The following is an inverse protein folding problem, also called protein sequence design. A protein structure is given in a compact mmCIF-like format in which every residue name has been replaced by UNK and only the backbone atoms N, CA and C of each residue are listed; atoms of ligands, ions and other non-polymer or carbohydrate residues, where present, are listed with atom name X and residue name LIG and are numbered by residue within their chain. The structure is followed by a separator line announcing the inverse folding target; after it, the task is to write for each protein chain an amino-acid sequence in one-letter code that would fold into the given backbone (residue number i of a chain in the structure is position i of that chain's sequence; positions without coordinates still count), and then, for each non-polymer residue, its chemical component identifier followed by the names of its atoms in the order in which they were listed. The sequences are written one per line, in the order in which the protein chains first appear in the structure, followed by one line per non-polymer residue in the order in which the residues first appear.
data_IF_153380178609
#
_entry.id   IF_153380178609
#
_cell.length_a   1.000
_cell.length_b   1.000
_cell.length_c   1.000
_cell.angle_alpha   90.00
_cell.angle_beta   90.00
_cell.angle_gamma   90.00
#
_symmetry.space_group_name_H-M   'P 1'
#
loop_
_entity.id
_entity.type
_entity.pdbx_description
1 polymer ?
#
# COMPACT_ATOMS: atom_id res chain seq x y z
N UNK A 1 7.47 3.31 0.83
CA UNK A 1 8.37 2.75 0.90
C UNK A 1 9.16 1.71 2.04
N UNK A 2 8.56 2.74 3.24
CA UNK A 2 8.72 2.49 4.79
C UNK A 2 8.32 1.37 5.36
N UNK A 3 7.20 1.02 4.91
CA UNK A 3 6.30 0.39 5.29
C UNK A 3 6.93 -1.58 6.00
N UNK A 4 6.41 -2.29 7.30
CA UNK A 4 7.13 -2.72 7.80
C UNK A 4 8.41 -2.55 8.30
N UNK A 5 9.30 -1.16 7.78
CA UNK A 5 10.31 -0.58 8.69
C UNK A 5 9.90 -1.05 10.44
N UNK A 6 9.05 -0.49 10.92
CA UNK A 6 8.07 -1.11 12.40
C UNK A 6 7.11 -2.37 12.02
N UNK A 7 6.75 -3.65 12.79
CA UNK A 7 5.99 -4.03 12.64
C UNK A 7 4.66 -2.66 12.90
N UNK A 8 3.34 -3.06 12.29
CA UNK A 8 2.26 -2.73 12.10
C UNK A 8 1.70 -2.51 13.73
N UNK A 9 2.03 -4.05 14.34
CA UNK A 9 1.32 -4.09 15.59
C UNK A 9 2.03 -3.19 16.83
N UNK A 10 2.95 -3.10 16.39
CA UNK A 10 3.93 -1.75 17.44
C UNK A 10 2.83 -0.68 18.07
N UNK A 11 3.12 -0.42 19.22
CA UNK A 11 2.15 0.58 20.08
C UNK A 11 2.09 2.04 19.64
N UNK A 12 3.44 2.25 18.95
CA UNK A 12 3.67 3.85 18.12
C UNK A 12 3.91 3.55 16.81
N UNK A 13 2.82 2.51 16.32
CA UNK A 13 3.08 2.80 14.62
C UNK A 13 1.57 3.44 14.25
N UNK A 14 1.56 4.67 13.33
CA UNK A 14 0.35 5.51 13.28
C UNK A 14 -0.02 4.58 11.94
N UNK A 15 0.86 4.21 10.85
CA UNK A 15 0.57 3.83 9.32
C UNK A 15 1.35 5.25 8.61
N UNK A 16 0.59 4.98 7.42
CA UNK A 16 1.33 5.91 6.62
C UNK A 16 0.96 7.27 6.39
N UNK A 17 1.94 8.02 5.66
CA UNK A 17 1.28 9.27 5.67
C UNK A 17 0.97 10.04 3.81
N UNK A 18 0.76 11.08 3.74
CA UNK A 18 0.43 11.45 2.14
C UNK A 18 -0.70 11.33 1.74
N UNK A 19 -0.66 11.17 0.52
CA UNK A 19 -2.32 10.97 -0.30
C UNK A 19 -2.79 9.40 -0.27
N UNK A 20 -2.17 8.90 0.39
CA UNK A 20 -2.94 7.49 0.78
C UNK A 20 -3.13 7.47 2.43
N UNK A 21 -2.35 8.41 3.10
CA UNK A 21 -2.87 8.50 4.74
C UNK A 21 -3.78 8.70 5.07
N UNK A 22 -4.34 8.30 6.76
CA UNK A 22 -5.56 8.78 6.73
C UNK A 22 -5.10 10.31 7.65
N UNK A 23 -6.76 10.64 7.74
CA UNK A 23 -6.72 11.83 8.83
C UNK A 23 -6.37 11.67 10.47
N UNK A 24 -6.58 10.52 10.38
CA UNK A 24 -5.15 10.52 12.22
C UNK A 24 -4.10 10.80 11.97
N UNK A 25 -3.21 10.22 10.90
CA UNK A 25 -1.95 9.96 10.83
C UNK A 25 -1.52 11.40 10.28
N UNK A 26 -2.06 12.29 9.44
CA UNK A 26 -2.28 13.86 8.80
C UNK A 26 -2.30 14.84 10.20
N UNK A 27 -3.00 14.37 10.98
CA UNK A 27 -3.35 15.34 12.19
C UNK A 27 -2.19 14.93 13.82
N UNK A 28 -1.37 14.04 12.97
CA UNK A 28 -0.08 13.84 13.72
C UNK A 28 1.22 14.65 13.44
N UNK A 29 0.88 14.60 11.96
CA UNK A 29 2.45 14.64 11.15
C UNK A 29 2.01 16.64 11.41
N UNK A 30 0.69 16.99 11.19
CA UNK A 30 0.60 18.17 11.08
C UNK A 30 0.65 19.28 12.35
N UNK A 31 0.41 18.60 13.37
CA UNK A 31 0.07 18.67 14.73
C UNK A 31 1.99 18.75 15.38
N UNK A 32 2.78 17.81 14.74
CA UNK A 32 3.98 17.79 15.25
C UNK A 32 5.01 18.95 15.24
N UNK A 33 5.38 19.56 16.31
CA UNK A 33 6.62 20.22 16.62
C UNK A 33 8.40 20.24 15.98
N UNK A 34 8.44 18.87 15.86
CA UNK A 34 9.46 18.41 15.49
C UNK A 34 9.05 16.75 14.56
N UNK A 35 9.63 17.00 12.97
CA UNK A 35 9.55 15.53 12.32
C UNK A 35 11.09 15.37 12.16
N UNK A 36 11.71 13.65 12.43
CA UNK A 36 12.94 13.27 12.06
C UNK A 36 12.78 12.38 11.01
N UNK A 37 12.75 12.81 9.74
CA UNK A 37 12.67 11.94 8.03
C UNK A 37 14.24 11.13 8.78
N UNK A 38 14.22 9.96 8.20
CA UNK A 38 15.12 8.92 8.29
C UNK A 38 15.13 7.89 6.79
N UNK A 39 16.27 8.17 5.94
CA UNK A 39 15.91 7.34 4.74
C UNK A 39 14.89 7.70 3.96
N UNK A 40 14.05 8.81 3.92
CA UNK A 40 13.21 9.13 2.97
C UNK A 40 13.22 10.48 2.73
N UNK A 41 12.39 10.84 1.23
CA UNK A 41 12.88 11.60 0.04
C UNK A 41 11.83 12.83 0.62
N UNK A 42 11.10 12.72 1.42
CA UNK A 42 9.32 12.82 1.12
C UNK A 42 8.72 13.14 0.24
N UNK A 43 8.73 12.20 -0.63
CA UNK A 43 8.10 11.81 -2.09
C UNK A 43 7.04 13.01 -2.20
N UNK A 44 6.57 12.98 -3.65
CA UNK A 44 5.26 13.65 -3.29
C UNK A 44 4.02 13.36 -2.61
N UNK A 45 3.89 11.97 -3.31
CA UNK A 45 2.47 10.88 -2.52
C UNK A 45 2.78 10.66 -1.06
N UNK A 46 3.98 10.51 -0.57
CA UNK A 46 3.95 10.62 0.92
C UNK A 46 4.18 12.07 1.69
N UNK A 47 3.64 12.98 1.02
CA UNK A 47 3.80 14.89 1.59
C UNK A 47 2.89 15.65 0.92
N UNK A 48 1.45 14.99 0.71
CA UNK A 48 0.23 15.16 -0.42
C UNK A 48 0.85 16.76 -1.23
N UNK A 49 1.47 16.24 -2.23
CA UNK A 49 2.15 16.97 -3.03
C UNK A 49 3.09 18.47 -2.50
N UNK A 50 3.27 17.92 -1.69
CA UNK A 50 3.89 18.84 -0.37
C UNK A 50 2.96 20.10 -0.89
N UNK A 51 1.68 20.29 -0.24
CA UNK A 51 0.69 21.34 0.15
C UNK A 51 0.48 21.44 1.72
N UNK A 52 1.01 22.62 1.84
CA UNK A 52 1.11 22.57 3.78
C UNK A 52 -0.51 22.63 4.07
N UNK A 53 0.17 22.25 5.28
CA UNK A 53 -0.99 21.56 6.07
C UNK A 53 -1.72 20.48 5.77
N UNK A 54 -1.06 19.69 4.90
CA UNK A 54 -2.02 18.54 4.35
C UNK A 54 -1.31 17.06 5.36
N UNK A 55 -0.60 16.98 5.05
CA UNK A 55 0.14 15.71 5.19
C UNK A 55 1.49 16.39 6.51
N UNK A 56 2.08 18.18 6.16
CA UNK A 56 3.13 18.44 6.81
C UNK A 56 3.15 20.17 6.80
N UNK A 57 3.26 20.31 7.96
CA UNK A 57 3.09 21.95 8.67
C UNK A 57 4.66 22.72 8.99
N UNK A 58 5.09 22.91 7.65
CA UNK A 58 6.55 23.46 7.46
C UNK A 58 6.44 25.07 7.99
N UNK A 59 6.03 25.62 8.52
CA UNK A 59 5.76 26.56 8.79
C UNK A 59 5.93 26.61 10.40
N UNK A 60 5.50 25.65 10.94
CA UNK A 60 5.75 25.17 12.56
C UNK A 60 6.29 23.99 12.86
N UNK A 61 6.89 23.47 12.09
CA UNK A 61 7.80 22.24 12.27
C UNK A 61 8.77 22.70 11.96
N UNK A 62 9.48 22.00 12.89
CA UNK A 62 10.92 21.42 12.73
C UNK A 62 11.56 20.46 12.14
N UNK A 63 12.10 20.19 10.81
CA UNK A 63 12.63 18.68 10.37
C UNK A 63 13.80 18.73 10.70
N UNK A 64 14.13 17.36 11.14
CA UNK A 64 15.92 16.91 11.33
C UNK A 64 15.57 16.00 9.70
N UNK A 65 16.27 15.22 9.23
CA UNK A 65 16.53 14.46 8.17
C UNK A 65 17.94 13.62 8.25
N UNK A 66 17.87 12.84 8.11
CA UNK A 66 18.92 11.17 8.18
C UNK A 66 19.05 10.96 6.73
N UNK A 67 19.65 10.89 6.00
CA UNK A 67 19.75 9.96 4.39
C UNK A 67 21.36 9.94 4.29
N UNK A 68 21.49 8.50 3.34
CA UNK A 68 22.56 8.11 2.59
C UNK A 68 23.23 9.42 1.74
N UNK A 69 21.97 9.78 0.84
CA UNK A 69 22.31 10.51 -0.04
C UNK A 69 22.38 11.90 0.40
N UNK A 70 23.37 12.83 0.11
CA UNK A 70 22.89 14.29 0.42
C UNK A 70 22.20 15.08 -0.35
N UNK A 71 21.84 14.78 -1.71
CA UNK A 71 20.92 14.98 -2.54
C UNK A 71 19.49 15.36 -2.18
N UNK A 72 18.96 14.26 -1.32
CA UNK A 72 17.81 14.37 -0.62
C UNK A 72 17.63 15.04 1.01
N UNK A 73 18.73 15.88 1.46
CA UNK A 73 18.63 16.73 2.31
C UNK A 73 18.24 18.11 1.95
N UNK A 74 16.90 17.83 2.54
CA UNK A 74 16.33 19.48 2.79
C UNK A 74 15.77 19.91 1.06
N UNK A 75 15.79 18.62 0.46
CA UNK A 75 15.45 18.82 -1.41
C UNK A 75 13.94 19.39 -1.01
N UNK A 76 12.80 18.94 -0.02
CA UNK A 76 11.70 19.17 -0.08
C UNK A 76 10.73 19.98 0.83
N UNK A 77 11.60 20.12 1.88
CA UNK A 77 11.10 20.56 3.45
C UNK A 77 12.73 21.20 4.27
N UNK A 78 12.73 22.55 4.47
CA UNK A 78 13.87 23.18 5.36
C UNK A 78 14.33 22.52 6.08
N UNK A 79 15.59 22.03 6.62
CA UNK A 79 16.09 21.60 7.36
C UNK A 79 16.47 22.66 8.40
N UNK A 80 16.16 21.61 9.67
CA UNK A 80 16.94 22.61 11.40
C UNK A 80 18.05 21.81 11.38
N UNK A 81 18.59 20.65 11.02
CA UNK A 81 19.60 19.40 11.03
C UNK A 81 19.42 18.94 9.99
N UNK A 82 20.30 18.60 9.07
CA UNK A 82 20.55 17.20 7.92
C UNK A 82 21.83 16.92 8.56
N UNK A 83 21.97 15.06 8.24
CA UNK A 83 22.71 14.20 8.37
C UNK A 83 23.21 13.71 7.46
N UNK A 84 24.06 13.43 6.84
CA UNK A 84 24.29 12.69 5.94
C UNK A 84 25.70 10.96 6.41
N UNK A 85 24.33 9.84 6.68
CA UNK A 85 24.57 9.09 7.61
C UNK A 85 23.72 7.45 7.10
N UNK A 86 24.42 6.50 6.82
CA UNK A 86 24.10 5.38 6.99
C UNK A 86 22.34 5.26 8.09
N UNK A 87 21.38 5.39 8.38
CA UNK A 87 20.66 4.82 9.05
C UNK A 87 20.89 4.36 10.29
N UNK A 88 21.22 2.87 10.09
CA UNK A 88 21.69 2.04 11.24
C UNK A 88 23.21 2.63 12.18
N UNK A 89 23.89 3.43 11.41
CA UNK A 89 24.77 3.87 12.73
C UNK A 89 24.38 5.06 13.38
N UNK A 90 23.70 6.06 12.36
CA UNK A 90 23.00 7.27 13.37
C UNK A 90 21.99 6.66 14.44
N UNK A 91 20.77 5.82 14.19
CA UNK A 91 20.45 5.37 15.28
C UNK A 91 20.67 4.17 16.85
N UNK A 92 22.46 4.22 15.82
CA UNK A 92 23.42 3.90 17.05
C UNK A 92 23.30 5.05 18.32
N UNK A 93 24.20 5.88 17.60
CA UNK A 93 24.71 7.35 18.03
C UNK A 93 23.72 7.58 18.91
N UNK A 94 22.46 7.88 18.24
CA UNK A 94 21.02 8.35 18.83
C UNK A 94 20.43 8.01 19.72
N UNK A 95 20.37 6.71 19.77
CA UNK A 95 19.66 5.60 21.00
C UNK A 95 21.01 6.10 22.53
N UNK A 96 22.36 5.80 21.74
CA UNK A 96 23.22 6.21 23.39
C UNK A 96 22.93 7.44 23.89
N UNK A 97 22.88 8.19 23.14
CA UNK A 97 22.91 9.77 23.95
C UNK A 97 21.08 9.83 24.21
N UNK A 98 20.56 9.65 24.08
CA UNK A 98 18.93 9.40 24.25
C UNK A 98 18.69 8.64 25.55
N UNK A 99 19.89 7.25 26.00
CA UNK A 99 20.03 6.73 27.24
C UNK A 99 20.58 8.00 28.28
N UNK A 100 21.58 8.59 27.96
CA UNK A 100 22.21 8.95 28.75
C UNK A 100 21.26 10.17 28.92
N UNK A 101 20.51 10.97 28.34
CA UNK A 101 19.54 11.67 28.93
C UNK A 101 18.28 11.89 29.36
N UNK A 102 17.23 10.18 29.21
CA UNK A 102 16.62 9.49 29.67
C UNK A 102 16.68 8.54 29.54
N UNK A 103 17.44 7.58 30.13
CA UNK A 103 17.77 6.31 30.86
C UNK A 103 16.59 5.54 31.22
N UNK A 104 15.22 5.97 31.69
CA UNK A 104 14.44 5.45 31.84
C UNK A 104 13.16 5.65 30.20
N UNK A 105 13.61 6.34 29.89
CA UNK A 105 13.14 6.39 28.36
C UNK A 105 12.08 7.76 28.90
N UNK A 106 10.81 7.69 27.47
CA UNK A 106 9.86 8.78 27.71
C UNK A 106 8.61 8.37 27.48
N UNK A 107 7.69 8.44 28.93
CA UNK A 107 6.24 7.84 28.98
C UNK A 107 5.24 9.36 27.80
N UNK A 108 4.50 8.53 27.66
CA UNK A 108 3.60 9.46 26.64
C UNK A 108 2.44 8.55 26.66
N UNK A 109 1.73 8.44 27.98
CA UNK A 109 0.40 7.73 27.70
C UNK A 109 -1.00 7.63 27.34
N UNK A 110 -1.17 8.86 27.08
CA UNK A 110 -2.19 9.79 26.45
C UNK A 110 -2.07 9.41 25.08
N UNK A 111 -0.65 9.56 24.21
CA UNK A 111 -0.39 9.53 22.93
C UNK A 111 -0.70 7.92 22.40
N UNK A 112 0.01 7.11 23.45
CA UNK A 112 -0.05 5.53 23.46
C UNK A 112 -1.56 5.23 23.28
N UNK A 113 -2.37 5.60 24.18
CA UNK A 113 -3.94 5.92 24.08
C UNK A 113 -4.54 6.19 22.86
N UNK A 114 -4.42 7.24 22.14
CA UNK A 114 -4.45 8.22 21.49
C UNK A 114 -4.72 6.83 20.13
N UNK A 115 -3.15 6.51 20.06
CA UNK A 115 -2.99 5.14 18.98
C UNK A 115 -3.28 3.99 19.31
N UNK A 116 -3.63 3.75 20.00
CA UNK A 116 -4.92 2.37 20.37
C UNK A 116 -6.21 2.52 19.99
N UNK A 117 -6.50 3.76 20.21
CA UNK A 117 -8.03 3.94 19.63
C UNK A 117 -8.31 4.20 18.48
N UNK A 118 -6.77 4.61 17.84
CA UNK A 118 -7.74 4.86 16.39
C UNK A 118 -7.44 3.58 15.73
N UNK A 119 -6.66 2.61 16.09
CA UNK A 119 -6.27 1.24 15.59
C UNK A 119 -7.61 0.55 15.64
N UNK A 120 -8.36 0.45 16.95
CA UNK A 120 -9.44 -0.30 17.48
C UNK A 120 -10.48 0.10 16.27
N UNK A 121 -10.50 1.28 16.19
CA UNK A 121 -11.98 2.32 15.52
C UNK A 121 -11.74 2.04 14.07
N UNK A 122 -10.45 1.80 13.86
CA UNK A 122 -10.44 1.86 12.09
C UNK A 122 -10.66 0.45 11.77
N UNK A 123 -9.89 -0.72 12.42
CA UNK A 123 -10.51 -2.05 12.79
C UNK A 123 -11.93 -1.76 12.68
N UNK A 124 -12.69 -1.46 13.54
CA UNK A 124 -13.91 -1.48 13.58
C UNK A 124 -15.10 -1.16 12.29
N UNK A 125 -14.58 0.40 12.02
CA UNK A 125 -15.08 0.71 10.47
C UNK A 125 -14.93 0.11 9.47
N UNK A 126 -13.77 -0.79 9.40
CA UNK A 126 -13.92 -1.88 8.48
C UNK A 126 -14.12 -3.15 8.29
N UNK A 127 -14.89 -3.63 9.58
CA UNK A 127 -15.59 -4.73 9.87
C UNK A 127 -16.77 -5.43 8.89
N UNK A 128 -17.83 -4.46 8.47
CA UNK A 128 -18.73 -4.89 7.42
C UNK A 128 -18.53 -4.95 6.66
N UNK A 129 -17.18 -4.69 6.31
CA UNK A 129 -16.83 -4.91 4.89
C UNK A 129 -15.71 -6.50 4.83
N UNK A 130 -14.96 -6.57 5.88
CA UNK A 130 -14.07 -7.68 6.02
C UNK A 130 -15.09 -8.51 6.50
N UNK A 131 -16.43 -8.87 6.75
CA UNK A 131 -16.89 -10.25 7.33
C UNK A 131 -18.15 -10.20 6.70
N UNK A 132 -18.03 -9.73 5.12
CA UNK A 132 -19.25 -9.46 3.98
C UNK A 132 -18.64 -10.73 3.44
N UNK A 133 -19.53 -11.51 3.46
CA UNK A 133 -19.61 -12.73 2.15
C UNK A 133 -20.36 -12.57 0.81
N UNK A 134 -20.36 -11.22 0.75
CA UNK A 134 -20.97 -10.79 -1.70
C UNK A 134 -19.85 -11.38 -2.11
N UNK A 135 -20.27 -11.35 -3.32
CA UNK A 135 -19.79 -12.01 -4.46
C UNK A 135 -19.88 -10.94 -6.05
N UNK A 136 -19.27 -10.77 -6.37
CA UNK A 136 -17.49 -10.52 -6.24
C UNK A 136 -17.33 -9.89 -4.53
N UNK A 137 -16.05 -10.30 -4.26
CA UNK A 137 -15.36 -10.36 -3.19
C UNK A 137 -15.44 -8.64 -2.75
N UNK A 138 -15.56 -8.27 -1.50
CA UNK A 138 -14.94 -6.65 -1.14
C UNK A 138 -13.09 -6.95 -0.80
N UNK A 139 -12.56 -6.03 -1.21
CA UNK A 139 -10.98 -6.72 -1.10
C UNK A 139 -10.68 -6.52 0.43
N UNK A 140 -11.26 -5.99 1.34
CA UNK A 140 -11.39 -5.66 2.96
C UNK A 140 -11.76 -7.62 2.98
N UNK A 141 -12.72 -8.17 2.96
CA UNK A 141 -12.97 -9.69 2.77
C UNK A 141 -11.45 -10.68 2.35
N UNK A 142 -11.18 -10.17 1.18
CA UNK A 142 -9.85 -11.30 0.97
C UNK A 142 -8.41 -11.09 1.70
N UNK A 143 -8.47 -9.28 2.21
CA UNK A 143 -7.20 -9.06 3.26
C UNK A 143 -7.71 -9.97 4.64
N UNK A 144 -9.10 -9.65 5.12
CA UNK A 144 -9.26 -10.92 6.19
C UNK A 144 -8.42 -12.05 6.41
N UNK A 145 -9.43 -13.25 4.92
CA UNK A 145 -9.20 -14.06 4.96
C UNK A 145 -7.23 -14.39 5.18
N UNK A 146 -6.72 -13.74 4.10
CA UNK A 146 -5.11 -14.13 4.12
C UNK A 146 -4.99 -13.51 5.54
N UNK A 147 -5.14 -12.71 6.27
CA UNK A 147 -4.84 -12.48 7.32
C UNK A 147 -4.61 -13.88 8.30
N UNK A 148 -6.43 -14.67 8.61
CA UNK A 148 -6.21 -15.67 9.40
C UNK A 148 -5.24 -16.63 8.75
N UNK A 149 -4.52 -17.12 7.98
CA UNK A 149 -4.47 -18.01 7.02
C UNK A 149 -2.74 -17.85 7.18
N UNK A 150 -2.20 -16.37 6.34
CA UNK A 150 -0.74 -16.40 5.96
C UNK A 150 -0.04 -16.43 7.50
N UNK A 151 1.61 -16.98 6.93
CA UNK A 151 2.29 -17.24 8.28
C UNK A 151 2.37 -15.59 8.95
N UNK A 152 3.01 -15.09 9.83
CA UNK A 152 3.60 -14.03 10.58
C UNK A 152 4.60 -13.31 9.65
N UNK A 153 5.22 -14.37 9.60
CA UNK A 153 6.95 -14.67 9.24
C UNK A 153 7.02 -14.22 7.66
N UNK A 154 6.21 -14.64 6.73
CA UNK A 154 5.57 -14.83 5.68
C UNK A 154 6.26 -13.24 4.78
N UNK A 155 6.22 -13.33 3.83
CA UNK A 155 5.95 -12.34 2.63
C UNK A 155 5.26 -11.82 1.88
N UNK A 156 4.96 -10.54 1.68
CA UNK A 156 4.14 -10.29 0.53
C UNK A 156 4.67 -9.22 -0.08
N UNK A 157 4.15 -9.68 -1.48
CA UNK A 157 4.74 -8.97 -2.47
C UNK A 157 3.48 -8.25 -2.89
N UNK A 158 2.87 -6.69 -3.51
CA UNK A 158 2.10 -5.94 -3.91
C UNK A 158 2.85 -5.80 -5.41
N UNK A 159 1.53 -5.46 -6.08
CA UNK A 159 1.79 -4.51 -7.48
C UNK A 159 1.42 -3.25 -7.42
N UNK A 160 0.92 -2.53 -8.24
CA UNK A 160 0.15 -1.01 -8.28
C UNK A 160 -1.49 -1.37 -8.08
N UNK A 161 -1.72 -0.25 -7.71
CA UNK A 161 -3.61 -0.09 -7.56
C UNK A 161 -3.78 -0.18 -5.53
N UNK A 162 -5.01 -0.80 -6.02
CA UNK A 162 -5.96 -1.31 -4.43
C UNK A 162 -5.02 -2.49 -4.07
N UNK A 163 -4.27 -3.35 -4.46
CA UNK A 163 -3.50 -4.12 -4.07
C UNK A 163 -1.96 -3.56 -3.20
N UNK A 164 -2.07 -2.53 -3.57
CA UNK A 164 -0.53 -1.77 -2.85
C UNK A 164 -1.03 -0.94 -1.49
N UNK A 165 -1.57 -0.08 -1.73
CA UNK A 165 -2.72 1.02 -1.02
C UNK A 165 -3.59 0.83 -0.14
N UNK A 166 -4.45 -0.16 -0.01
CA UNK A 166 -5.81 -1.06 0.16
C UNK A 166 -4.98 -1.90 1.24
N UNK A 167 -4.04 -2.83 0.68
CA UNK A 167 -3.00 -3.82 2.02
C UNK A 167 -2.23 -2.61 2.65
N UNK A 168 -1.65 -1.49 2.19
CA UNK A 168 -0.65 -0.64 3.33
C UNK A 168 -1.50 -0.25 4.22
N UNK A 169 -2.74 -0.08 4.25
CA UNK A 169 -4.07 1.16 5.27
C UNK A 169 -4.42 -0.48 5.89
N UNK A 170 -4.81 -1.66 5.85
CA UNK A 170 -5.41 -2.53 5.92
C UNK A 170 -5.13 -3.35 6.28
N UNK A 171 -3.68 -4.26 6.05
CA UNK A 171 -3.47 -5.44 6.53
C UNK A 171 -1.76 -5.01 7.30
N UNK A 172 -2.32 -5.82 8.49
CA UNK A 172 -0.74 -5.57 9.34
C UNK A 172 0.05 -6.59 9.09
N UNK A 173 1.29 -5.98 8.54
CA UNK A 173 2.51 -6.69 8.41
C UNK A 173 3.30 -6.63 9.87
N UNK A 174 3.39 -7.94 10.41
CA UNK A 174 4.46 -8.12 11.58
C UNK A 174 5.79 -8.12 11.64
N UNK A 175 6.67 -8.08 10.69
CA UNK A 175 7.96 -8.30 10.52
C UNK A 175 8.85 -7.70 10.23
N UNK A 176 9.80 -7.17 10.31
CA UNK A 176 10.28 -6.13 9.41
C UNK A 176 10.83 -6.86 7.67
N UNK A 177 10.66 -6.41 7.01
CA UNK A 177 10.99 -6.67 5.36
C UNK A 177 9.68 -8.01 5.05
N UNK A 178 9.05 -7.42 5.71
CA UNK A 178 7.35 -8.58 5.81
C UNK A 178 6.42 -8.20 4.51
N UNK A 179 7.21 -7.09 3.45
CA UNK A 179 6.32 -6.28 2.71
C UNK A 179 7.34 -5.98 1.62
N UNK A 180 7.15 -5.86 0.53
CA UNK A 180 7.55 -5.38 -0.75
C UNK A 180 6.79 -5.09 -1.88
N UNK A 181 6.92 -3.50 -1.73
CA UNK A 181 5.74 -3.02 -3.20
C UNK A 181 6.69 -1.96 -4.03
N UNK A 182 6.32 -2.03 -5.24
CA UNK A 182 6.60 -0.66 -6.20
C UNK A 182 6.42 0.67 -6.04
N UNK A 183 6.73 1.32 -5.53
CA UNK A 183 6.55 3.09 -4.88
C UNK A 183 6.96 3.35 -6.32
N UNK A 184 8.44 4.52 -6.51
CA UNK A 184 8.46 5.19 -6.97
C UNK A 184 8.04 5.39 -8.87
N UNK A 185 9.13 4.28 -9.12
CA UNK A 185 8.37 4.46 -11.02
C UNK A 185 6.70 3.38 -10.15
N UNK A 186 6.37 3.06 -9.58
CA UNK A 186 4.99 2.16 -9.57
C UNK A 186 4.58 1.58 -10.61
N UNK A 187 5.20 0.54 -11.35
CA UNK A 187 5.39 -0.51 -12.04
C UNK A 187 4.63 -1.40 -11.80
N UNK A 188 3.63 -1.58 -12.72
CA UNK A 188 2.78 -2.23 -13.00
C UNK A 188 3.11 -3.95 -13.81
N UNK A 189 2.78 -5.06 -13.09
CA UNK A 189 3.55 -6.34 -13.29
C UNK A 189 5.07 -6.54 -12.49
N UNK A 190 5.17 -5.74 -11.41
CA UNK A 190 6.25 -5.99 -10.65
C UNK A 190 5.79 -6.92 -9.51
N UNK A 191 4.54 -6.87 -8.50
CA UNK A 191 4.28 -7.81 -8.03
C UNK A 191 4.62 -9.33 -8.51
N UNK A 192 3.79 -9.59 -9.65
CA UNK A 192 4.30 -10.94 -10.21
C UNK A 192 5.61 -11.54 -10.37
N UNK A 193 6.32 -10.71 -11.01
CA UNK A 193 7.88 -10.75 -10.91
C UNK A 193 8.39 -11.21 -9.86
N UNK A 194 8.52 -10.21 -9.02
CA UNK A 194 9.39 -10.11 -8.09
C UNK A 194 9.20 -10.88 -6.94
N UNK A 195 7.96 -11.54 -6.97
CA UNK A 195 7.60 -13.00 -5.90
C UNK A 195 8.55 -13.84 -6.17
N UNK A 196 9.26 -14.30 -6.71
CA UNK A 196 9.73 -15.15 -7.66
C UNK A 196 11.35 -14.84 -7.27
N UNK A 197 11.84 -13.95 -7.14
CA UNK A 197 12.66 -13.40 -6.55
C UNK A 197 13.00 -13.39 -4.99
N UNK A 198 11.75 -13.06 -4.20
CA UNK A 198 11.89 -12.87 -3.22
C UNK A 198 11.78 -14.12 -2.69
N UNK A 199 10.81 -15.18 -3.28
CA UNK A 199 11.16 -16.48 -2.83
C UNK A 199 12.74 -17.51 -2.73
N UNK A 200 13.18 -16.82 -4.02
CA UNK A 200 14.51 -17.35 -4.56
C UNK A 200 15.40 -17.02 -2.77
N UNK A 201 15.54 -16.05 -2.62
CA UNK A 201 15.78 -15.26 -1.62
C UNK A 201 15.59 -15.30 0.22
N UNK A 202 14.26 -16.42 0.02
CA UNK A 202 13.59 -16.45 1.68
C UNK A 202 12.99 -18.08 1.04
N UNK A 203 13.80 -19.22 0.86
CA UNK A 203 13.85 -20.42 0.39
C UNK A 203 12.66 -21.02 1.50
N UNK A 204 12.86 -20.58 2.41
CA UNK A 204 11.85 -21.47 3.80
C UNK A 204 10.43 -20.77 4.33
N UNK A 205 10.48 -19.49 3.52
CA UNK A 205 9.45 -18.93 4.47
C UNK A 205 8.02 -18.79 2.84
N UNK A 206 7.08 -18.86 3.52
CA UNK A 206 5.87 -18.31 2.66
C UNK A 206 5.87 -16.96 1.77
N UNK A 207 5.55 -17.02 0.47
CA UNK A 207 5.64 -15.75 -0.46
C UNK A 207 4.55 -15.84 -1.37
N UNK A 208 3.88 -14.57 -1.07
CA UNK A 208 2.52 -14.72 -2.34
C UNK A 208 2.75 -13.21 -3.01
N UNK A 209 1.64 -13.03 -3.64
CA UNK A 209 2.10 -11.49 -4.59
C UNK A 209 0.31 -11.28 -4.18
N UNK A 210 -0.28 -10.31 -3.87
CA UNK A 210 -1.25 -9.53 -4.33
C UNK A 210 -1.17 -8.83 -5.06
N UNK A 211 -1.66 -8.86 -6.28
CA UNK A 211 -2.07 -8.07 -7.96
C UNK A 211 -3.17 -8.20 -8.23
N UNK A 212 -3.51 -7.02 -8.92
CA UNK A 212 -4.61 -6.93 -9.43
C UNK A 212 -4.53 -7.56 -11.21
N UNK A 213 -5.76 -7.91 -11.83
CA UNK A 213 -5.88 -8.29 -13.19
C UNK A 213 -5.39 -7.81 -13.88
N UNK A 214 -5.77 -6.65 -13.83
CA UNK A 214 -4.92 -5.85 -15.16
C UNK A 214 -3.19 -5.41 -15.15
N UNK A 215 -2.55 -5.85 -13.42
CA UNK A 215 -0.83 -5.79 -13.21
C UNK A 215 -0.80 -6.92 -13.58
N UNK A 216 -1.11 -8.40 -13.40
CA UNK A 216 -1.07 -9.57 -13.64
C UNK A 216 -0.87 -9.91 -15.67
N UNK A 217 -1.91 -8.95 -16.05
CA UNK A 217 -1.96 -9.37 -17.29
C UNK A 217 -0.77 -8.44 -18.26
N UNK A 218 0.10 -7.71 -17.63
CA UNK A 218 1.04 -6.63 -18.33
C UNK A 218 2.65 -7.64 -18.31
N UNK A 219 2.41 -8.83 -17.24
CA UNK A 219 3.26 -9.84 -17.54
C UNK A 219 2.88 -11.13 -17.00
N UNK A 220 2.26 -12.24 -17.94
CA UNK A 220 1.79 -13.79 -17.02
C UNK A 220 2.95 -14.28 -17.71
N UNK A 221 3.97 -14.15 -18.47
CA UNK A 221 5.18 -15.00 -18.33
C UNK A 221 5.90 -15.70 -17.88
N UNK A 222 5.92 -14.65 -15.97
CA UNK A 222 6.29 -15.23 -15.39
C UNK A 222 6.21 -16.70 -14.56
N UNK A 223 4.70 -16.85 -14.75
CA UNK A 223 4.34 -19.18 -14.55
C UNK A 223 5.28 -19.90 -15.26
N UNK A 224 5.75 -19.11 -16.62
CA UNK A 224 6.57 -20.25 -16.53
C UNK A 224 8.08 -20.60 -15.84
N UNK A 225 8.50 -19.51 -15.87
CA UNK A 225 9.96 -19.42 -15.18
C UNK A 225 9.48 -20.30 -13.81
N UNK A 226 8.16 -19.50 -13.04
CA UNK A 226 8.39 -20.80 -11.53
C UNK A 226 7.85 -22.19 -11.52
N UNK A 227 7.70 -22.79 -13.23
CA UNK A 227 7.41 -24.24 -12.89
C UNK A 227 8.63 -24.74 -13.30
N UNK A 228 9.26 -23.98 -14.51
CA UNK A 228 10.74 -24.10 -14.90
C UNK A 228 11.79 -24.52 -13.59
N UNK A 229 11.90 -23.67 -12.62
CA UNK A 229 12.66 -23.67 -11.89
C UNK A 229 12.04 -23.81 -9.99
N UNK A 230 10.81 -24.70 -10.75
CA UNK A 230 9.81 -25.08 -9.11
C UNK A 230 9.81 -24.04 -7.56
N UNK A 231 9.38 -23.03 -8.10
CA UNK A 231 9.21 -21.62 -7.23
C UNK A 231 7.94 -21.74 -6.58
N UNK A 232 7.87 -21.83 -5.40
CA UNK A 232 6.42 -22.41 -4.78
C UNK A 232 6.13 -21.34 -4.16
N UNK A 233 5.40 -19.90 -5.03
CA UNK A 233 4.60 -18.84 -4.98
C UNK A 233 3.28 -18.67 -5.03
N UNK A 234 2.56 -18.04 -4.50
CA UNK A 234 0.94 -17.87 -4.60
C UNK A 234 0.72 -16.69 -5.16
N UNK A 235 -0.03 -16.07 -6.28
CA UNK A 235 -0.30 -15.32 -6.64
C UNK A 235 -1.82 -15.40 -6.23
N UNK A 236 -2.43 -14.17 -5.80
CA UNK A 236 -3.49 -13.74 -5.63
C UNK A 236 -4.12 -12.88 -6.54
N UNK A 237 -5.21 -12.62 -7.23
CA UNK A 237 -5.15 -11.65 -8.57
C UNK A 237 -6.04 -11.40 -8.00
N UNK A 238 -6.38 -10.67 -7.09
CA UNK A 238 -7.80 -9.47 -6.82
C UNK A 238 -8.18 -8.79 -8.26
N UNK A 239 -9.40 -9.55 -9.15
CA UNK A 239 -9.79 -9.37 -10.12
C UNK A 239 -10.75 -8.69 -10.43
N UNK A 240 -10.69 -7.14 -10.40
CA UNK A 240 -11.96 -6.57 -10.88
C UNK A 240 -12.26 -5.82 -12.27
N UNK A 241 -11.75 -6.54 -13.04
CA UNK A 241 -11.70 -6.50 -14.67
C UNK A 241 -11.62 -5.11 -14.78
N UNK A 242 -10.55 -4.41 -14.04
CA UNK A 242 -10.00 -3.07 -14.86
C UNK A 242 -8.98 -2.85 -14.19
N UNK A 243 -8.82 -2.00 -14.43
CA UNK A 243 -7.37 -1.09 -14.15
C UNK A 243 -8.26 -0.04 -12.92
N UNK A 244 -8.77 -0.21 -11.72
CA UNK A 244 -9.57 0.39 -10.89
C UNK A 244 -9.30 1.59 -10.09
N UNK A 245 -8.34 1.44 -9.84
CA UNK A 245 -7.84 2.92 -9.46
C UNK A 245 -7.75 4.00 -10.60
N UNK A 246 -7.10 3.67 -11.54
CA UNK A 246 -7.31 4.91 -12.73
C UNK A 246 -8.99 4.74 -12.96
N UNK A 247 -9.55 3.93 -13.56
CA UNK A 247 -10.99 3.99 -13.40
C UNK A 247 -11.53 5.20 -12.35
N UNK A 248 -11.19 5.07 -11.32
CA UNK A 248 -11.75 5.97 -9.96
C UNK A 248 -11.73 7.10 -10.02
N UNK A 249 -10.43 7.36 -10.29
CA UNK A 249 -9.85 8.89 -10.33
C UNK A 249 -10.37 9.32 -12.03
N UNK A 250 -10.68 8.63 -12.97
CA UNK A 250 -10.80 9.19 -14.60
C UNK A 250 -12.54 9.38 -14.09
N UNK A 251 -13.45 8.75 -13.45
CA UNK A 251 -14.78 8.88 -13.39
C UNK A 251 -14.82 10.09 -12.35
N UNK A 252 -14.08 10.28 -11.20
CA UNK A 252 -13.68 11.51 -10.40
C UNK A 252 -13.25 12.74 -11.18
N UNK A 253 -12.72 12.87 -11.90
CA UNK A 253 -12.28 14.21 -12.05
C UNK A 253 -12.87 14.36 -13.48
N UNK A 254 -13.20 13.31 -14.80
CA UNK A 254 -13.23 13.76 -15.70
C UNK A 254 -14.67 12.49 -16.17
N UNK A 255 -15.24 12.38 -15.18
CA UNK A 255 -17.10 11.88 -15.45
C UNK A 255 -17.05 10.58 -16.60
N UNK A 256 -16.11 9.92 -16.68
CA UNK A 256 -15.70 8.68 -17.42
C UNK A 256 -14.83 7.47 -17.01
N UNK A 257 -15.05 6.44 -17.57
CA UNK A 257 -13.98 5.39 -17.55
C UNK A 257 -13.42 4.74 -18.35
N UNK A 258 -13.15 5.68 -20.05
CA UNK A 258 -12.60 5.36 -20.96
C UNK A 258 -11.23 4.87 -20.84
N UNK A 259 -10.93 3.63 -21.54
CA UNK A 259 -9.96 2.68 -21.40
C UNK A 259 -9.16 1.93 -19.66
N UNK A 260 -9.96 2.04 -19.48
CA UNK A 260 -9.85 1.52 -17.71
C UNK A 260 -10.69 0.69 -17.22
N UNK A 261 -12.11 -0.22 -17.81
CA UNK A 261 -13.04 -0.86 -17.13
C UNK A 261 -12.55 -1.63 -19.00
N UNK A 262 -12.51 -3.12 -18.38
CA UNK A 262 -12.48 -4.26 -19.21
C UNK A 262 -13.84 -5.31 -20.00
N UNK A 263 -14.22 -4.07 -20.98
CA UNK A 263 -15.73 -4.76 -21.20
C UNK A 263 -15.30 -4.91 -22.78
N UNK A 264 -16.38 -5.87 -23.14
CA UNK A 264 -16.67 -6.32 -24.29
C UNK A 264 -17.77 -5.44 -25.20
N UNK A 265 -17.73 -5.54 -26.67
CA UNK A 265 -18.46 -4.52 -27.40
C UNK A 265 -20.10 -4.50 -26.85
N UNK A 266 -20.26 -5.36 -26.11
CA UNK A 266 -22.26 -5.27 -25.91
C UNK A 266 -22.05 -4.65 -24.26
N UNK A 267 -21.04 -3.90 -23.85
CA UNK A 267 -21.00 -3.43 -22.54
C UNK A 267 -20.48 -4.63 -21.39
N UNK A 268 -21.11 -5.50 -21.68
CA UNK A 268 -20.68 -6.65 -20.65
C UNK A 268 -19.12 -6.95 -20.22
N UNK A 269 -19.01 -6.90 -18.47
CA UNK A 269 -17.34 -7.56 -18.23
C UNK A 269 -16.76 -8.40 -19.09
N UNK A 270 -15.36 -8.15 -19.02
CA UNK A 270 -14.67 -8.99 -19.87
C UNK A 270 -13.23 -9.20 -18.53
N UNK A 271 -13.10 -10.37 -18.83
CA UNK A 271 -11.70 -10.83 -18.06
C UNK A 271 -11.12 -11.97 -18.13
N UNK A 272 -9.80 -12.26 -18.39
CA UNK A 272 -9.27 -14.21 -19.13
C UNK A 272 -9.37 -14.56 -17.70
N UNK A 273 -9.26 -16.04 -18.73
CA UNK A 273 -10.11 -16.79 -17.22
C UNK A 273 -8.20 -17.31 -16.78
N UNK A 274 -7.70 -16.06 -15.73
CA UNK A 274 -6.03 -16.08 -15.25
C UNK A 274 -6.21 -17.54 -14.67
N UNK A 275 -6.98 -18.69 -14.22
CA UNK A 275 -6.77 -19.99 -13.63
C UNK A 275 -6.95 -20.43 -15.04
N UNK A 276 -6.98 -21.15 -15.85
CA UNK A 276 -7.30 -21.40 -17.27
C UNK A 276 -5.93 -21.27 -17.84
N UNK A 277 -5.02 -20.00 -17.45
CA UNK A 277 -3.89 -19.49 -17.84
C UNK A 277 -2.57 -19.84 -17.65
N UNK A 278 -3.25 -20.17 -15.77
CA UNK A 278 -2.09 -20.44 -15.29
C UNK A 278 -2.07 -22.05 -15.35
N UNK A 279 -3.01 -23.15 -15.48
CA UNK A 279 -3.38 -24.26 -15.74
C UNK A 279 -2.17 -24.42 -17.21
N UNK A 280 -2.54 -23.76 -18.11
CA UNK A 280 -2.02 -23.98 -20.02
C UNK A 280 -0.59 -23.84 -19.61
N UNK A 281 0.14 -22.84 -18.67
CA UNK A 281 1.52 -22.70 -17.93
C UNK A 281 1.80 -24.05 -17.13
N UNK A 282 0.84 -24.61 -16.78
CA UNK A 282 1.78 -26.24 -15.51
C UNK A 282 1.58 -25.79 -14.18
N UNK A 283 0.99 -24.42 -13.81
CA UNK A 283 0.69 -23.94 -12.56
C UNK A 283 -0.79 -24.48 -11.99
N UNK A 284 -0.39 -24.89 -10.63
CA UNK A 284 -1.79 -25.04 -9.87
C UNK A 284 -2.32 -24.26 -9.85
N UNK A 285 -4.05 -23.98 -9.75
CA UNK A 285 -4.81 -23.13 -10.11
C UNK A 285 -6.06 -23.05 -9.52
N UNK A 286 -6.68 -22.06 -9.12
CA UNK A 286 -8.14 -21.85 -8.49
C UNK A 286 -9.14 -20.58 -8.84
N UNK A 287 -10.01 -20.58 -9.28
CA UNK A 287 -10.65 -19.35 -10.09
C UNK A 287 -11.94 -19.63 -8.36
N UNK A 288 -12.36 -18.72 -7.99
CA UNK A 288 -12.98 -18.55 -6.80
C UNK A 288 -14.32 -18.10 -7.28
N UNK A 289 -15.16 -18.49 -6.66
CA UNK A 289 -16.86 -18.65 -7.29
C UNK A 289 -17.64 -18.05 -5.85
N UNK A 290 -17.35 -18.03 -4.63
CA UNK A 290 -17.67 -17.51 -3.80
C UNK A 290 -16.86 -16.85 -2.63
N UNK A 291 -16.83 -16.04 -1.91
CA UNK A 291 -16.38 -15.59 -1.02
C UNK A 291 -16.06 -16.62 0.28
N UNK A 292 -16.63 -17.57 0.45
CA UNK A 292 -16.69 -18.21 1.32
C UNK A 292 -15.44 -19.15 1.43
N UNK A 293 -15.43 -19.47 -0.30
CA UNK A 293 -14.40 -20.64 -0.87
C UNK A 293 -12.94 -20.20 -0.53
N UNK A 294 -12.57 -18.77 -0.70
CA UNK A 294 -11.54 -18.20 -1.02
C UNK A 294 -10.39 -18.24 -0.13
N UNK A 295 -10.45 -18.64 1.35
CA UNK A 295 -9.92 -18.93 2.88
C UNK A 295 -9.25 -20.15 2.67
N UNK A 296 -10.45 -21.31 2.35
CA UNK A 296 -9.45 -22.65 1.80
C UNK A 296 -9.06 -22.66 0.57
N UNK A 297 -9.14 -22.58 -0.49
CA UNK A 297 -8.87 -22.27 -1.79
C UNK A 297 -6.92 -21.76 -1.28
N UNK A 298 -6.79 -20.54 -0.54
CA UNK A 298 -5.44 -19.72 -0.04
C UNK A 298 -4.66 -20.77 0.83
N UNK A 299 -5.60 -21.27 1.63
CA UNK A 299 -4.67 -22.57 3.02
C UNK A 299 -4.01 -23.58 1.45
N UNK A 300 -5.00 -24.39 1.13
CA UNK A 300 -4.47 -25.15 -0.26
C UNK A 300 -3.30 -24.41 -1.21
N UNK A 301 -3.18 -23.69 -1.39
CA UNK A 301 -2.19 -23.03 -2.64
C UNK A 301 -0.91 -22.88 -1.62
N UNK A 302 -1.09 -22.43 -0.25
CA UNK A 302 0.35 -22.14 0.42
C UNK A 302 0.79 -23.75 0.76
N UNK A 303 -0.15 -24.60 0.98
CA UNK A 303 0.52 -26.21 1.83
C UNK A 303 0.80 -26.67 0.77
N UNK A 304 0.73 -26.15 -0.83
CA UNK A 304 0.64 -26.88 -1.91
C UNK A 304 2.36 -27.18 -2.12
N UNK A 305 2.97 -25.94 -1.50
CA UNK A 305 4.39 -26.14 -1.81
C UNK A 305 4.83 -25.89 -3.43
N UNK A 306 3.95 -25.56 -3.97
CA UNK A 306 4.52 -25.25 -5.57
C UNK A 306 4.13 -24.24 -6.01
N UNK A 307 4.16 -23.59 -7.22
CA UNK A 307 3.77 -22.37 -8.15
C UNK A 307 2.00 -22.58 -8.09
N UNK A 308 1.19 -21.53 -7.56
CA UNK A 308 0.09 -21.72 -7.63
C UNK A 308 -0.95 -20.26 -7.70
N UNK A 309 -1.97 -20.36 -8.50
CA UNK A 309 -2.90 -19.20 -8.92
C UNK A 309 -3.93 -19.01 -8.59
N UNK A 310 -4.33 -18.15 -7.50
CA UNK A 310 -5.80 -18.07 -7.32
C UNK A 310 -6.38 -16.51 -7.80
N UNK A 311 -7.76 -17.04 -9.09
CA UNK A 311 -8.03 -15.70 -9.66
C UNK A 311 -8.86 -15.19 -8.72
N UNK A 312 -9.08 -14.23 -8.09
CA UNK A 312 -10.24 -14.17 -7.02
C UNK A 312 -11.07 -12.89 -7.48
N UNK A 313 -12.42 -12.93 -8.39
CA UNK A 313 -13.17 -11.95 -8.25
C UNK A 313 -13.97 -10.95 -7.54
N UNK A 314 -13.30 -9.59 -7.63
CA UNK A 314 -13.09 -8.15 -6.65
C UNK A 314 -14.10 -6.93 -7.17
N UNK A 315 -14.75 -7.10 -6.45
CA UNK A 315 -15.66 -5.46 -6.17
C UNK A 315 -14.52 -4.57 -6.69
N UNK A 316 -14.70 -3.53 -7.39
CA UNK A 316 -13.79 -2.23 -7.49
C UNK A 316 -13.97 -0.92 -6.43
N UNK A 317 -14.04 -1.17 -5.36
CA UNK A 317 -13.85 -0.32 -4.18
C UNK A 317 -12.73 0.12 -4.03
N UNK A 318 -12.88 1.74 -3.81
CA UNK A 318 -11.99 2.60 -3.45
C UNK A 318 -10.93 2.28 -1.96
N UNK A 319 -10.03 2.67 -2.42
CA UNK A 319 -9.09 2.90 -1.08
C UNK A 319 -9.34 4.46 -0.59
N UNK A 320 -9.35 4.71 0.72
CA UNK A 320 -9.51 5.59 1.34
C UNK A 320 -8.52 6.73 1.18
N UNK A 321 -8.72 8.18 0.50
CA UNK A 321 -7.94 8.92 0.39
C UNK A 321 -7.83 10.22 0.83
N UNK A 322 -7.62 10.67 2.35
CA UNK A 322 -7.52 11.92 3.07
C UNK A 322 -6.25 12.64 2.41
N UNK A 323 -5.15 12.31 1.53
CA UNK A 323 -4.56 13.39 1.59
C UNK A 323 -4.69 13.88 0.11
N UNK A 324 -3.66 14.55 -0.44
CA UNK A 324 -4.06 15.48 -1.74
C UNK A 324 -2.99 14.90 -2.61
N UNK A 325 -3.97 14.12 -4.13
CA UNK A 325 -2.27 14.06 -5.13
C UNK A 325 -2.96 15.05 -5.92
N UNK A 326 -1.79 15.85 -6.76
CA UNK A 326 -3.05 16.96 -7.78
C UNK A 326 -1.49 16.60 -9.08
N UNK A 327 -1.56 15.45 -9.48
CA UNK A 327 -1.23 15.49 -10.94
C UNK A 327 -1.59 16.57 -11.64
N UNK A 328 -2.55 16.70 -11.98
CA UNK A 328 -3.08 18.03 -12.71
C UNK A 328 -2.34 19.09 -12.40
N UNK A 329 -1.89 19.45 -11.18
CA UNK A 329 -1.10 20.99 -10.78
C UNK A 329 0.16 20.80 -11.82
N UNK A 330 0.82 19.82 -11.80
CA UNK A 330 2.08 19.71 -13.09
C UNK A 330 2.00 20.38 -14.47
N UNK A 331 0.58 20.17 -15.18
CA UNK A 331 0.26 19.74 -16.48
C UNK A 331 -1.08 21.06 -16.48
N UNK A 332 -1.56 21.65 -15.58
CA UNK A 332 -3.12 22.23 -15.88
C UNK A 332 -3.50 22.66 -14.50
N UNK A 333 -3.15 24.38 -14.29
CA UNK A 333 -2.98 24.47 -12.93
C UNK A 333 -4.62 24.78 -12.79
N UNK A 334 -4.95 24.57 -11.39
CA UNK A 334 -6.66 25.25 -11.27
C UNK A 334 -6.56 26.32 -10.93
N UNK A 335 -7.73 27.21 -10.90
CA UNK A 335 -7.52 29.15 -10.83
C UNK A 335 -7.58 28.94 -9.75
N UNK A 336 -8.05 28.28 -8.64
CA UNK A 336 -7.73 28.92 -7.40
C UNK A 336 -6.35 27.74 -6.89
N UNK A 337 -5.68 27.25 -7.49
CA UNK A 337 -4.23 26.53 -7.39
C UNK A 337 -3.20 27.73 -7.65
N UNK A 338 -2.78 28.80 -6.98
CA UNK A 338 -1.55 29.64 -8.01
C UNK A 338 -0.24 29.23 -7.38
N UNK A 339 0.87 28.84 -8.04
CA UNK A 339 2.20 28.26 -7.22
C UNK A 339 2.25 26.87 -6.59
N UNK A 340 1.73 25.93 -6.65
CA UNK A 340 1.50 25.30 -5.55
C UNK A 340 0.48 25.31 -4.22
N UNK A 341 -0.22 26.45 -4.08
CA UNK A 341 -0.62 27.49 -3.51
C UNK A 341 -2.18 27.36 -2.79
N UNK A 342 -3.41 26.56 -2.46
CA UNK A 342 -4.45 27.28 -2.59
C UNK A 342 -5.12 28.14 -1.94
N UNK A 343 -5.41 29.02 -3.08
CA UNK A 343 -5.76 30.44 -2.13
C UNK A 343 -6.93 30.95 -1.90
N UNK A 344 -7.68 29.74 -1.67
CA UNK A 344 -9.27 30.00 -0.65
C UNK A 344 -9.95 28.39 -0.94
N UNK A 345 -10.95 28.42 -0.66
CA UNK A 345 -11.89 26.84 -0.16
C UNK A 345 -11.21 26.06 0.34
N UNK A 346 -12.08 24.84 1.02
CA UNK A 346 -11.61 23.53 1.10
C UNK A 346 -10.94 23.06 0.07
N UNK A 347 -9.57 22.19 0.20
CA UNK A 347 -9.16 21.82 -0.89
C UNK A 347 -9.88 20.45 -0.94
N UNK A 348 -10.53 20.50 -2.23
CA UNK A 348 -11.58 19.42 -2.53
C UNK A 348 -10.97 18.17 -2.51
N UNK A 349 -11.43 17.35 -1.36
CA UNK A 349 -10.99 16.07 -0.83
C UNK A 349 -11.71 14.90 -1.95
N UNK A 350 -10.84 13.82 -2.51
CA UNK A 350 -11.29 13.16 -3.55
C UNK A 350 -12.41 12.37 -2.77
N UNK A 351 -13.63 12.55 -3.14
CA UNK A 351 -14.91 12.04 -2.70
C UNK A 351 -14.63 10.55 -3.71
N UNK A 352 -14.24 9.52 -3.24
CA UNK A 352 -14.49 8.39 -4.20
C UNK A 352 -16.28 8.24 -4.36
N UNK A 353 -16.45 8.35 -5.94
CA UNK A 353 -17.88 8.03 -5.93
C UNK A 353 -18.02 6.95 -6.11
N UNK A 354 -18.75 6.25 -5.70
CA UNK A 354 -19.24 4.55 -5.32
C UNK A 354 -19.66 4.92 -7.11
N UNK A 355 -19.19 3.92 -8.18
CA UNK A 355 -19.65 3.48 -9.00
C UNK A 355 -20.99 2.66 -8.78
N UNK A 356 -22.44 2.95 -8.97
CA UNK A 356 -23.42 2.42 -9.44
C UNK A 356 -23.04 1.74 -10.68
#
# INVERSE_FOLDING_TARGET
MGQSAIPDDHPLHVGMTGFWGTNFVHSITTGADVILGVGTRFAEADASSWYPNVTFSPATTKFIQIDLDPEELGRNYPLVIGAVADPRQAFKAILQAAKKLKPEGVKRPELRKLIADYKTNFKAANKKLSEDSRFPMTPQRILADVGEVFPKDGIIVTDVGWNKNGVGQQYDISMPGGIHHPGGLATMGFGPSAVLGVKLAAPDKKVITLVGDGGFGANPSVLAAAVEQNIAVVWVVMNNCAFGTIAGLTAGHYQHTFGTKFNKPDGSTYSPEWAEIARAYGVKSRKVRTADEFKSAFKEALDSNEPYLIDVPMENIGVPTDGIWNINDIYSPKANVVEGRLLDGAAARFQHKDTK
#
